data_IF_426424196274
#
_entry.id   IF_426424196274
#
_cell.length_a   1.000
_cell.length_b   1.000
_cell.length_c   1.000
_cell.angle_alpha   90.00
_cell.angle_beta   90.00
_cell.angle_gamma   90.00
#
_symmetry.space_group_name_H-M   'P 1'
#
loop_
_entity.id
_entity.type
_entity.pdbx_description
1 polymer ?
#
# COMPACT_ATOMS: atom_id res chain seq x y z
N UNK A 1 3.50 12.00 -6.46
CA UNK A 1 2.09 11.70 -6.43
C UNK A 1 1.22 12.12 -4.84
N UNK A 2 -0.03 12.41 -5.43
CA UNK A 2 -0.47 12.88 -3.63
C UNK A 2 -1.46 11.54 -3.24
N UNK A 3 -0.66 11.14 -1.99
CA UNK A 3 -1.22 10.00 -1.39
C UNK A 3 -3.11 10.74 -0.67
N UNK A 4 -3.66 9.31 -0.85
CA UNK A 4 -4.70 10.24 0.01
C UNK A 4 -4.72 10.42 1.38
N UNK A 5 -5.88 11.11 2.40
CA UNK A 5 -5.86 11.70 3.43
C UNK A 5 -5.06 10.72 4.41
N UNK A 6 -6.22 9.36 4.64
CA UNK A 6 -5.25 8.42 5.72
C UNK A 6 -4.37 8.05 5.38
N UNK A 7 -3.79 7.81 3.97
CA UNK A 7 -2.49 6.91 3.52
C UNK A 7 -1.18 8.40 3.91
N UNK A 8 -1.66 9.54 3.84
CA UNK A 8 -0.78 10.64 4.26
C UNK A 8 -0.59 10.54 5.87
N UNK A 9 -1.83 10.25 6.92
CA UNK A 9 -1.32 9.98 8.65
C UNK A 9 -0.88 8.72 8.65
N UNK A 10 -0.95 7.56 7.81
CA UNK A 10 -0.03 6.87 7.95
C UNK A 10 1.32 6.72 7.66
N UNK A 11 1.78 7.48 6.53
CA UNK A 11 3.19 7.84 6.47
C UNK A 11 3.93 8.56 7.41
N UNK A 12 3.58 9.14 8.25
CA UNK A 12 3.63 10.13 9.18
C UNK A 12 4.26 9.14 10.48
N UNK A 13 4.09 8.02 10.69
CA UNK A 13 4.38 7.02 11.41
C UNK A 13 5.01 5.38 10.74
N UNK A 14 5.32 5.71 9.19
CA UNK A 14 6.21 5.13 8.64
C UNK A 14 7.12 4.14 9.10
N UNK A 15 8.25 5.00 10.14
CA UNK A 15 9.19 4.33 10.45
C UNK A 15 8.54 2.53 11.62
N UNK A 16 7.24 3.28 12.18
CA UNK A 16 6.98 1.96 12.91
C UNK A 16 6.97 0.13 12.06
N UNK A 17 6.50 0.49 10.89
CA UNK A 17 6.22 -0.34 10.49
C UNK A 17 7.21 -1.34 9.54
N UNK A 18 8.58 -0.85 9.36
CA UNK A 18 9.78 -1.38 8.70
C UNK A 18 9.89 -2.41 8.91
N UNK A 19 9.81 -3.19 10.34
CA UNK A 19 10.31 -4.15 10.68
C UNK A 19 8.86 -5.05 11.05
N UNK A 20 7.62 -4.69 10.59
CA UNK A 20 6.45 -5.34 10.73
C UNK A 20 6.08 -6.06 9.70
N UNK A 21 5.18 -7.52 9.99
CA UNK A 21 4.44 -7.82 8.88
C UNK A 21 2.88 -6.91 8.68
N UNK A 22 3.00 -6.36 7.59
CA UNK A 22 1.95 -5.54 7.27
C UNK A 22 0.71 -6.19 6.62
N UNK A 23 -0.78 -6.11 7.10
CA UNK A 23 -2.11 -6.37 6.61
C UNK A 23 -2.61 -5.68 5.90
N UNK A 24 -2.71 -5.06 4.47
CA UNK A 24 -3.39 -3.83 4.60
C UNK A 24 -5.39 -4.38 3.88
N UNK A 25 -6.34 -3.98 3.97
CA UNK A 25 -7.66 -4.30 3.99
C UNK A 25 -8.34 -3.58 3.85
N UNK A 26 -9.13 -3.23 3.62
CA UNK A 26 -10.68 -2.48 3.80
C UNK A 26 -10.53 -1.44 2.52
N UNK A 27 -10.79 -0.22 2.83
CA UNK A 27 -10.91 0.73 1.48
C UNK A 27 -9.51 1.61 0.97
N UNK A 28 -9.20 0.58 0.20
CA UNK A 28 -7.53 1.06 -0.49
C UNK A 28 -8.07 1.77 -1.94
N UNK A 29 -7.77 3.12 -1.29
CA UNK A 29 -8.50 4.13 -2.87
C UNK A 29 -6.58 4.40 -3.28
N UNK A 30 -5.53 4.12 -2.90
CA UNK A 30 -4.41 4.69 -3.43
C UNK A 30 -3.27 3.70 -3.50
N UNK A 31 -2.38 4.12 -3.80
CA UNK A 31 -1.15 3.04 -4.17
C UNK A 31 -0.40 2.54 -2.83
N UNK A 32 -0.96 3.99 -2.20
CA UNK A 32 0.41 3.27 -0.77
C UNK A 32 0.89 2.49 -0.47
N UNK A 33 -0.14 1.37 -0.22
CA UNK A 33 0.39 -0.19 0.41
C UNK A 33 1.56 -0.81 -0.58
N UNK A 34 2.13 -0.11 -1.51
CA UNK A 34 2.97 -0.76 -2.52
C UNK A 34 4.05 0.02 -1.92
N UNK A 35 3.84 1.22 -1.91
CA UNK A 35 5.24 2.62 -1.73
C UNK A 35 5.53 2.22 -0.08
N UNK A 36 4.91 1.61 0.92
CA UNK A 36 5.70 1.38 2.35
C UNK A 36 6.13 0.52 2.61
N UNK A 37 7.37 0.59 3.34
CA UNK A 37 8.31 -0.37 3.69
C UNK A 37 8.10 -1.27 4.90
N UNK A 38 8.22 -2.23 5.01
CA UNK A 38 7.66 -3.28 5.93
C UNK A 38 9.01 -4.03 5.33
N UNK A 39 8.83 -5.34 6.32
CA UNK A 39 9.67 -6.54 6.57
C UNK A 39 8.78 -7.51 5.30
N UNK A 40 7.79 -7.67 5.54
CA UNK A 40 6.41 -8.24 4.63
C UNK A 40 5.07 -7.39 4.37
N UNK A 41 4.64 -7.46 3.35
CA UNK A 41 2.95 -6.94 2.93
C UNK A 41 2.20 -7.66 2.66
N UNK A 42 0.83 -7.52 3.00
CA UNK A 42 -0.07 -8.44 2.21
C UNK A 42 -1.41 -7.44 2.20
N UNK A 43 -1.49 -7.78 0.49
CA UNK A 43 -2.53 -6.77 0.61
C UNK A 43 -3.78 -7.21 -0.34
N UNK A 44 -4.97 -7.07 0.68
CA UNK A 44 -6.51 -7.98 0.20
C UNK A 44 -7.13 -6.67 -0.37
N UNK A 45 -7.53 -6.54 -1.60
CA UNK A 45 -8.85 -5.79 -2.49
C UNK A 45 -9.95 -6.94 -2.59
N UNK A 46 -10.87 -6.17 -2.47
CA UNK A 46 -12.58 -6.29 -2.73
C UNK A 46 -12.52 -6.76 -4.57
N UNK A 47 -11.80 -6.21 -4.87
CA UNK A 47 -12.36 -6.08 -6.46
C UNK A 47 -10.98 -6.17 -7.52
N UNK A 48 -11.10 -7.31 -8.13
CA UNK A 48 -9.86 -7.65 -9.49
C UNK A 48 -9.20 -6.56 -9.77
N UNK A 49 -10.46 -6.36 -10.39
CA UNK A 49 -9.97 -4.66 -10.89
C UNK A 49 -8.67 -3.80 -10.74
N UNK A 50 -8.69 -3.54 -9.52
CA UNK A 50 -8.05 -3.10 -8.00
C UNK A 50 -6.82 -3.69 -8.11
N UNK A 51 -7.01 -5.01 -7.64
CA UNK A 51 -5.65 -6.08 -8.04
C UNK A 51 -4.59 -5.66 -9.56
N UNK A 52 -4.94 -5.75 -10.13
CA UNK A 52 -4.39 -5.77 -12.05
C UNK A 52 -4.36 -4.66 -12.05
N UNK A 53 -4.78 -3.10 -11.80
CA UNK A 53 -3.96 -1.98 -11.65
C UNK A 53 -3.22 -2.00 -10.20
N UNK A 54 -2.88 -1.96 -9.48
CA UNK A 54 -2.05 -2.29 -8.24
C UNK A 54 -0.68 -3.24 -8.78
N UNK A 55 -1.09 -4.40 -9.17
CA UNK A 55 -0.46 -5.26 -9.87
C UNK A 55 0.51 -4.50 -11.26
N UNK A 56 -0.07 -4.01 -11.90
CA UNK A 56 0.62 -3.08 -13.17
C UNK A 56 1.54 -1.70 -12.78
N UNK A 57 1.38 -1.39 -11.53
CA UNK A 57 2.16 -0.54 -10.99
C UNK A 57 3.28 -0.75 -10.07
N UNK A 58 3.06 -1.85 -9.90
CA UNK A 58 4.29 -2.52 -8.76
C UNK A 58 5.20 -3.23 -9.94
N UNK A 59 5.05 -3.85 -11.27
CA UNK A 59 6.26 -4.15 -11.99
C UNK A 59 6.81 -2.52 -12.96
N UNK A 60 6.57 -1.40 -13.10
CA UNK A 60 6.71 -0.01 -13.18
C UNK A 60 7.67 0.56 -12.73
N UNK A 61 8.40 -0.76 -11.20
CA UNK A 61 9.16 0.18 -10.42
C UNK A 61 10.89 0.01 -10.72
N UNK A 62 11.10 -0.36 -12.22
CA UNK A 62 12.39 -0.37 -12.52
C UNK A 62 12.64 0.88 -13.10
#
# INVERSE_FOLDING_TARGET
>A
MLFSKSSQLILRHSKIFKTKNVFFSGNIQDNFPIYLSTSNKKINLQKYNDYIKLKKKSYKKF
#
